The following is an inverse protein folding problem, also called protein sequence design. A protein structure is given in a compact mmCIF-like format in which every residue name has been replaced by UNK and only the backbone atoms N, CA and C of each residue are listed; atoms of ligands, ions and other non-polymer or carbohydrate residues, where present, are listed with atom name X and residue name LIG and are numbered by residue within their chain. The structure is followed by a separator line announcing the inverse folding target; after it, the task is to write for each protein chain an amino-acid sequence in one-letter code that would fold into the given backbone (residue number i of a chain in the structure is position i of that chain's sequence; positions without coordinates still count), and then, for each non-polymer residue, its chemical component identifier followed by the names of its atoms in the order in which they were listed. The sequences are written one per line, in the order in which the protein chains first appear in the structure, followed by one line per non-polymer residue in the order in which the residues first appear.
data_IF_255491983658
#
_entry.id   IF_255491983658
#
_cell.length_a   1.000
_cell.length_b   1.000
_cell.length_c   1.000
_cell.angle_alpha   90.00
_cell.angle_beta   90.00
_cell.angle_gamma   90.00
#
_symmetry.space_group_name_H-M   'P 1'
#
loop_
_entity.id
_entity.type
_entity.pdbx_description
1 polymer ?
#
# COMPACT_ATOMS: atom_id res chain seq x y z
N UNK A 1 -25.08 4.69 4.43
CA UNK A 1 -24.63 2.76 4.03
C UNK A 1 -23.26 2.36 4.48
N UNK A 2 -22.65 2.35 5.40
CA UNK A 2 -21.44 1.90 5.54
C UNK A 2 -20.96 0.74 5.26
N UNK A 3 -19.95 0.60 4.44
CA UNK A 3 -19.35 -0.73 4.10
C UNK A 3 -17.40 -0.86 4.02
N UNK A 4 -17.17 -2.10 4.81
CA UNK A 4 -16.06 -2.43 5.19
C UNK A 4 -16.02 -3.81 4.56
N UNK A 5 -14.03 -4.20 4.70
CA UNK A 5 -13.67 -5.13 4.38
C UNK A 5 -13.00 -5.46 4.93
N UNK A 6 -12.45 -6.69 5.89
CA UNK A 6 -11.35 -7.19 6.61
C UNK A 6 -10.01 -7.30 5.04
N UNK A 7 -8.51 -6.97 5.38
CA UNK A 7 -7.72 -7.25 4.41
C UNK A 7 -6.68 -8.36 5.47
N UNK A 8 -6.22 -9.18 4.76
CA UNK A 8 -5.17 -9.98 5.44
C UNK A 8 -5.90 -11.11 6.39
N UNK A 9 -7.11 -11.89 6.37
CA UNK A 9 -8.08 -12.17 7.17
C UNK A 9 -6.63 -13.32 8.41
N UNK A 10 -6.13 -13.58 8.00
CA UNK A 10 -5.21 -15.25 9.13
C UNK A 10 -3.52 -14.53 8.83
N UNK A 11 -3.34 -13.24 8.99
CA UNK A 11 -2.21 -12.91 8.60
C UNK A 11 -2.16 -12.31 10.62
N UNK A 12 -1.30 -13.31 10.97
CA UNK A 12 -0.98 -13.30 12.36
C UNK A 12 0.79 -12.30 12.83
N UNK A 13 1.35 -11.75 11.93
CA UNK A 13 2.69 -11.23 12.44
C UNK A 13 1.54 -9.42 12.55
N UNK A 14 2.56 -8.76 13.56
CA UNK A 14 2.24 -7.69 13.85
C UNK A 14 2.82 -6.74 12.66
N UNK A 15 2.40 -5.97 12.20
CA UNK A 15 2.68 -5.04 11.11
C UNK A 15 2.74 -3.62 11.72
N UNK A 16 4.19 -3.52 11.31
CA UNK A 16 4.31 -1.92 11.83
C UNK A 16 4.61 -1.98 13.53
N UNK A 17 5.59 -2.19 13.61
CA UNK A 17 6.13 -2.51 15.39
C UNK A 17 6.61 -1.17 15.82
N UNK A 18 7.36 -0.26 14.64
CA UNK A 18 7.96 0.74 15.38
C UNK A 18 7.50 2.07 14.72
N UNK A 19 6.73 2.04 13.50
CA UNK A 19 6.37 3.43 12.93
C UNK A 19 4.28 2.64 12.04
N UNK A 20 3.93 3.67 12.25
CA UNK A 20 2.75 3.21 11.91
C UNK A 20 2.45 3.17 10.46
N UNK A 21 1.36 2.40 9.65
CA UNK A 21 1.13 1.94 8.61
C UNK A 21 1.04 3.13 7.61
N UNK A 22 1.99 2.84 6.32
CA UNK A 22 1.50 4.10 5.41
C UNK A 22 0.14 4.16 4.62
N UNK A 23 -0.06 5.63 4.56
CA UNK A 23 -1.49 5.72 3.76
C UNK A 23 -1.20 6.85 2.95
N UNK A 24 -1.20 6.34 1.75
CA UNK A 24 -0.94 7.28 0.46
C UNK A 24 -1.68 7.25 -0.44
N UNK A 25 -2.49 8.34 -0.70
CA UNK A 25 -3.44 8.55 -1.72
C UNK A 25 -2.45 8.54 -3.34
N UNK A 26 -2.54 8.06 -4.15
CA UNK A 26 -1.94 8.31 -4.97
C UNK A 26 -2.73 8.72 -6.56
N UNK A 27 -2.17 9.48 -7.37
CA UNK A 27 -3.20 10.35 -8.49
C UNK A 27 -3.84 9.80 -9.18
N UNK A 28 -3.83 8.67 -9.18
CA UNK A 28 -5.26 7.16 -10.08
C UNK A 28 -6.03 7.83 -8.96
N UNK A 29 -6.34 7.86 -7.27
CA UNK A 29 -7.87 7.75 -6.54
C UNK A 29 -7.73 6.69 -5.70
N UNK A 30 -6.42 5.86 -6.26
CA UNK A 30 -6.39 4.64 -5.43
C UNK A 30 -5.71 4.84 -3.87
N UNK A 31 -5.37 3.89 -2.92
CA UNK A 31 -5.31 3.99 -1.40
C UNK A 31 -4.21 2.76 -1.37
N UNK A 32 -2.51 3.48 -1.42
CA UNK A 32 -1.46 2.64 -1.36
C UNK A 32 -1.19 2.52 0.12
N UNK A 33 -0.51 1.51 0.59
CA UNK A 33 -0.18 1.04 1.97
C UNK A 33 0.39 0.23 2.11
N UNK A 34 1.08 -0.25 3.26
CA UNK A 34 2.06 -1.18 3.82
C UNK A 34 1.28 -2.01 4.64
N UNK A 35 -0.11 -2.14 4.35
CA UNK A 35 -1.04 -3.19 5.80
C UNK A 35 0.04 -4.68 5.71
N UNK A 36 0.41 -4.89 6.85
CA UNK A 36 1.00 -6.54 7.32
C UNK A 36 2.39 -6.82 6.46
N UNK A 37 3.13 -5.34 6.36
CA UNK A 37 4.52 -4.99 5.88
C UNK A 37 4.19 -5.15 4.41
N UNK A 38 3.07 -5.09 3.42
CA UNK A 38 3.12 -5.28 2.24
C UNK A 38 2.42 -4.10 1.32
N UNK A 39 3.06 -3.56 0.41
CA UNK A 39 2.41 -2.60 -0.36
C UNK A 39 1.32 -3.31 -1.25
N UNK A 40 0.15 -2.97 -0.73
CA UNK A 40 -1.58 -3.11 -0.70
C UNK A 40 -1.75 -1.67 -1.29
N UNK A 41 -2.25 -2.40 -3.03
CA UNK A 41 -3.47 -1.18 -3.56
C UNK A 41 -4.98 -1.74 -3.06
N UNK A 42 -5.74 -0.52 -2.79
CA UNK A 42 -7.05 -0.76 -2.50
C UNK A 42 -8.26 0.61 -3.20
N UNK A 43 -8.71 0.06 -3.81
CA UNK A 43 -9.76 0.76 -4.59
C UNK A 43 -11.50 1.57 -4.07
N UNK A 44 -11.34 2.65 -3.19
CA UNK A 44 -12.06 2.78 -1.81
C UNK A 44 -13.53 2.79 -2.34
N UNK A 45 -13.73 2.74 -4.11
CA UNK A 45 -15.03 2.40 -4.69
C UNK A 45 -15.46 1.35 -4.15
N UNK A 46 -15.10 0.18 -4.78
CA UNK A 46 -15.08 -0.95 -4.64
C UNK A 46 -14.65 -1.46 -3.77
N UNK A 47 -13.96 -1.51 -2.78
CA UNK A 47 -13.01 -2.04 -1.80
C UNK A 47 -12.43 -3.61 -2.55
N UNK A 48 -12.01 -3.33 -3.60
CA UNK A 48 -11.00 -4.30 -4.43
C UNK A 48 -9.44 -3.89 -3.65
N UNK A 49 -8.67 -5.05 -3.21
CA UNK A 49 -7.24 -4.97 -2.99
C UNK A 49 -5.98 -5.90 -3.79
N UNK A 50 -5.26 -5.56 -4.23
CA UNK A 50 -4.03 -6.25 -4.65
C UNK A 50 -3.03 -5.77 -3.65
N UNK A 51 -2.20 -7.03 -3.55
CA UNK A 51 -0.71 -6.74 -3.07
C UNK A 51 0.43 -7.15 -3.63
N UNK A 52 1.53 -6.40 -3.63
CA UNK A 52 2.55 -6.48 -4.76
C UNK A 52 4.04 -6.82 -4.44
N UNK A 53 4.06 -6.61 -3.14
CA UNK A 53 5.57 -6.84 -2.94
C UNK A 53 5.71 -6.45 -1.15
N UNK A 54 7.05 -7.06 -0.62
CA UNK A 54 6.93 -6.35 1.16
C UNK A 54 7.87 -5.23 1.39
N UNK A 55 6.78 -4.56 2.05
CA UNK A 55 7.36 -3.44 2.19
C UNK A 55 7.07 -2.69 3.10
N UNK A 56 7.51 -2.13 4.38
CA UNK A 56 7.20 -0.87 4.93
C UNK A 56 7.41 0.33 4.96
N UNK A 57 7.70 0.26 3.74
CA UNK A 57 8.14 2.13 4.00
C UNK A 57 7.65 2.57 2.02
N UNK A 58 6.82 3.15 1.98
CA UNK A 58 6.33 3.65 0.52
C UNK A 58 6.53 5.53 0.49
N UNK A 59 6.99 5.77 -0.85
CA UNK A 59 6.53 7.15 -0.77
C UNK A 59 6.03 7.36 -2.28
N UNK A 60 4.81 8.96 -3.18
CA UNK A 60 4.76 8.78 -3.83
C UNK A 60 5.49 10.26 -4.18
N UNK A 61 5.86 9.69 -5.33
CA UNK A 61 7.01 10.85 -5.97
C UNK A 61 6.37 12.00 -6.59
N UNK A 62 6.56 13.47 -6.86
CA UNK A 62 6.02 13.97 -7.68
C UNK A 62 5.72 13.61 -8.87
N UNK A 63 6.71 12.84 -9.62
CA UNK A 63 6.49 12.38 -10.96
C UNK A 63 5.07 10.85 -10.83
N UNK A 64 4.38 11.19 -9.95
CA UNK A 64 3.45 9.84 -9.62
C UNK A 64 3.16 8.49 -9.97
N UNK A 65 4.78 8.26 -9.24
CA UNK A 65 5.06 6.61 -9.22
C UNK A 65 5.50 6.30 -7.76
N UNK A 66 5.40 5.16 -7.20
CA UNK A 66 5.26 4.73 -6.02
C UNK A 66 6.73 4.29 -5.85
N UNK A 67 7.21 4.40 -4.91
CA UNK A 67 8.71 4.19 -4.42
C UNK A 67 8.78 3.38 -3.25
N UNK A 68 9.44 2.19 -3.08
CA UNK A 68 9.33 1.53 -2.10
C UNK A 68 10.91 0.84 -1.40
N UNK A 69 11.11 0.66 -0.44
CA UNK A 69 12.30 0.06 0.17
C UNK A 69 12.23 -1.74 0.16
N UNK A 70 12.85 -2.35 0.15
CA UNK A 70 13.53 -3.60 0.40
C UNK A 70 14.79 -3.93 0.68
N UNK A 71 14.91 -4.31 2.26
CA UNK A 71 16.10 -4.22 2.67
C UNK A 71 16.65 -2.68 1.92
N UNK A 72 18.38 -2.90 1.64
CA UNK A 72 18.66 -1.67 0.96
C UNK A 72 18.76 -1.20 -0.17
N UNK A 73 17.51 -1.68 -0.78
CA UNK A 73 17.14 -1.16 -2.18
C UNK A 73 15.93 -1.02 -2.15
N UNK A 74 16.05 0.41 -3.56
CA UNK A 74 14.69 1.53 -3.80
C UNK A 74 14.59 0.57 -5.36
N UNK A 75 13.21 0.31 -5.34
CA UNK A 75 12.32 0.23 -6.23
C UNK A 75 11.14 1.14 -6.43
N UNK A 76 10.84 1.41 -7.74
CA UNK A 76 9.96 1.78 -8.71
C UNK A 76 8.98 1.37 -9.23
N UNK A 77 7.64 1.94 -8.79
CA UNK A 77 6.29 0.93 -10.19
C UNK A 77 5.43 2.79 -9.86
N UNK A 78 4.83 2.14 -11.47
CA UNK A 78 4.04 3.07 -11.66
C UNK A 78 2.25 2.83 -11.13
N UNK A 79 1.49 4.04 -10.67
CA UNK A 79 0.43 3.71 -10.42
C UNK A 79 -0.58 3.22 -11.09
N UNK A 80 -1.43 2.31 -10.43
CA UNK A 80 -2.45 1.88 -11.76
C UNK A 80 -3.18 2.90 -12.13
N UNK A 81 -2.82 3.08 -13.21
CA UNK A 81 -3.65 4.96 -14.00
C UNK A 81 -2.48 5.72 -14.73
N UNK A 82 -1.51 5.66 -14.97
CA UNK A 82 -0.47 6.24 -15.29
C UNK A 82 0.16 6.15 -16.77
#
# INVERSE_FOLDING_TARGET
MERAKTIYPDRKEPSHQWRPICLRWGPDGLLYTTLGYWLTVIDPKTLNSQAFDETSLIAIGADGHIYYAKGARLFRMKCKGA
#
